data_IF_107557659692
#
_entry.id   IF_107557659692
#
_cell.length_a   1.000
_cell.length_b   1.000
_cell.length_c   1.000
_cell.angle_alpha   90.00
_cell.angle_beta   90.00
_cell.angle_gamma   90.00
#
_symmetry.space_group_name_H-M   'P 1'
#
loop_
_entity.id
_entity.type
_entity.pdbx_description
1 polymer ?
#
# COMPACT_ATOMS: atom_id res chain seq x y z
N UNK A 1 -24.59 -44.88 3.07
CA UNK A 1 -23.16 -45.16 3.40
C UNK A 1 -22.90 -43.36 3.44
N UNK A 2 -22.48 -43.31 4.34
CA UNK A 2 -22.19 -42.27 5.05
C UNK A 2 -21.15 -41.39 3.83
N UNK A 3 -20.72 -39.90 3.71
CA UNK A 3 -20.08 -38.96 2.91
C UNK A 3 -20.23 -37.78 3.66
N UNK A 4 -20.34 -37.76 4.95
CA UNK A 4 -19.92 -36.51 6.08
C UNK A 4 -18.52 -36.18 6.37
N UNK A 5 -17.66 -35.79 5.54
CA UNK A 5 -16.54 -35.46 5.99
C UNK A 5 -16.33 -34.45 5.75
N UNK A 6 -16.70 -33.04 6.92
CA UNK A 6 -15.70 -33.02 7.80
C UNK A 6 -14.66 -31.62 7.00
N UNK A 7 -14.73 -30.49 6.85
CA UNK A 7 -13.56 -29.73 6.68
C UNK A 7 -12.39 -30.16 8.25
N UNK A 8 -11.68 -30.71 8.28
CA UNK A 8 -10.79 -30.79 9.13
C UNK A 8 -9.77 -28.99 9.02
N UNK A 9 -10.90 -28.45 10.23
CA UNK A 9 -10.40 -27.37 11.12
C UNK A 9 -9.19 -27.37 11.77
N UNK A 10 -7.84 -27.11 11.13
CA UNK A 10 -6.45 -26.76 11.81
C UNK A 10 -7.27 -26.37 13.19
N UNK A 11 -7.01 -27.81 14.22
CA UNK A 11 -7.57 -27.35 15.64
C UNK A 11 -6.85 -26.03 16.36
N UNK A 12 -8.08 -25.41 16.40
CA UNK A 12 -7.70 -24.07 16.64
C UNK A 12 -7.38 -24.06 18.17
N UNK A 13 -6.42 -23.30 18.57
CA UNK A 13 -6.37 -23.37 19.84
C UNK A 13 -7.66 -22.54 20.64
N UNK A 14 -7.99 -23.12 21.50
CA UNK A 14 -9.47 -22.98 22.40
C UNK A 14 -9.70 -21.64 22.65
N UNK A 15 -8.94 -20.45 22.22
CA UNK A 15 -8.87 -19.27 23.59
C UNK A 15 -8.63 -18.46 22.28
N UNK A 16 -8.55 -18.94 20.83
CA UNK A 16 -8.62 -17.23 19.87
C UNK A 16 -10.18 -17.73 18.96
N UNK A 17 -10.76 -16.42 18.49
CA UNK A 17 -11.63 -16.63 18.09
C UNK A 17 -11.81 -17.12 16.88
N UNK A 18 -12.55 -17.85 15.78
CA UNK A 18 -12.07 -18.54 14.26
C UNK A 18 -12.22 -16.93 13.53
N UNK A 19 -11.33 -17.44 12.43
CA UNK A 19 -10.97 -16.81 11.50
C UNK A 19 -12.46 -16.08 10.70
N UNK A 20 -13.31 -16.88 10.36
CA UNK A 20 -14.60 -16.85 9.55
C UNK A 20 -15.36 -17.16 10.54
N UNK A 21 -16.44 -16.66 10.63
CA UNK A 21 -17.63 -16.86 12.04
C UNK A 21 -18.19 -18.19 11.75
N UNK A 22 -18.75 -19.14 12.59
CA UNK A 22 -19.40 -20.60 12.42
C UNK A 22 -20.62 -20.34 11.41
N UNK A 23 -21.24 -21.42 11.11
CA UNK A 23 -22.75 -21.16 9.91
C UNK A 23 -22.13 -20.76 8.94
N UNK A 24 -20.72 -20.84 7.69
CA UNK A 24 -20.51 -21.02 6.03
C UNK A 24 -20.31 -21.84 5.77
N UNK A 25 -21.30 -22.19 4.70
CA UNK A 25 -20.44 -22.73 3.89
C UNK A 25 -19.98 -22.09 2.62
N UNK A 26 -19.16 -22.85 1.35
CA UNK A 26 -18.52 -22.07 0.65
C UNK A 26 -19.57 -22.04 -0.34
N UNK A 27 -20.61 -22.26 -0.58
CA UNK A 27 -21.90 -21.32 -0.97
C UNK A 27 -21.81 -20.20 -0.83
N UNK A 28 -22.07 -20.48 0.82
CA UNK A 28 -22.98 -18.87 1.01
C UNK A 28 -22.09 -17.76 1.66
N UNK A 29 -20.51 -18.41 1.39
CA UNK A 29 -19.54 -17.32 1.13
C UNK A 29 -19.60 -16.80 0.01
N UNK A 30 -19.23 -17.52 -1.23
CA UNK A 30 -19.83 -16.96 -2.61
C UNK A 30 -20.61 -16.44 -2.99
N UNK A 31 -21.36 -16.58 -2.27
CA UNK A 31 -23.01 -15.64 -2.30
C UNK A 31 -23.17 -14.23 -2.06
N UNK A 32 -22.55 -14.37 -0.58
CA UNK A 32 -22.53 -12.92 0.23
C UNK A 32 -21.14 -12.26 -0.43
N UNK A 33 -19.88 -12.83 -0.83
CA UNK A 33 -19.24 -11.54 -1.41
C UNK A 33 -19.60 -11.33 -2.76
N UNK A 34 -20.50 -12.42 -3.66
CA UNK A 34 -20.68 -11.41 -4.95
C UNK A 34 -21.67 -11.20 -5.10
N UNK A 35 -22.67 -10.77 -3.92
CA UNK A 35 -23.87 -9.84 -3.57
C UNK A 35 -22.99 -8.72 -3.82
N UNK A 36 -21.94 -8.53 -3.02
CA UNK A 36 -21.78 -6.49 -3.10
C UNK A 36 -21.20 -6.28 -4.34
N UNK A 37 -21.16 -7.43 -4.85
CA UNK A 37 -20.06 -6.73 -6.88
C UNK A 37 -21.80 -6.89 -7.54
N UNK A 38 -22.63 -7.82 -7.42
CA UNK A 38 -23.96 -7.82 -8.30
C UNK A 38 -24.85 -7.37 -7.91
N UNK A 39 -25.14 -7.37 -6.63
CA UNK A 39 -26.82 -6.49 -6.45
C UNK A 39 -26.31 -4.96 -6.59
N UNK A 40 -27.85 -4.32 -6.87
CA UNK A 40 -28.17 -3.19 -7.00
C UNK A 40 -27.17 -1.99 -5.65
N UNK A 41 -26.54 -1.30 -6.69
CA UNK A 41 -25.69 -0.22 -5.95
C UNK A 41 -26.31 0.66 -5.26
N UNK A 42 -26.19 0.85 -3.46
CA UNK A 42 -26.50 1.19 -2.81
C UNK A 42 -26.50 2.80 -3.05
N UNK A 43 -27.70 3.35 -2.42
CA UNK A 43 -27.83 5.07 -2.94
C UNK A 43 -27.03 5.75 -1.86
N UNK A 44 -26.16 5.49 -1.13
CA UNK A 44 -25.13 6.10 -0.47
C UNK A 44 -23.98 5.79 -1.15
N UNK A 45 -23.66 4.70 -2.17
CA UNK A 45 -22.10 4.73 -2.79
C UNK A 45 -22.47 5.62 -3.70
N UNK A 46 -23.03 6.19 -4.59
CA UNK A 46 -23.53 7.19 -5.68
C UNK A 46 -23.32 8.56 -5.17
N UNK A 47 -23.60 8.37 -3.51
CA UNK A 47 -23.54 9.73 -2.98
C UNK A 47 -21.74 10.63 -2.27
N UNK A 48 -21.13 9.06 -2.12
CA UNK A 48 -19.85 8.78 -1.99
C UNK A 48 -18.65 8.68 -3.22
N UNK A 49 -19.37 8.37 -4.01
CA UNK A 49 -18.67 8.09 -5.59
C UNK A 49 -18.71 10.23 -5.67
N UNK A 50 -19.52 10.54 -5.51
CA UNK A 50 -19.79 12.03 -6.28
C UNK A 50 -19.02 12.80 -5.57
N UNK A 51 -19.00 12.24 -4.45
CA UNK A 51 -18.26 13.35 -3.11
C UNK A 51 -16.91 13.10 -3.45
N UNK A 52 -16.19 12.10 -3.96
CA UNK A 52 -14.93 11.64 -4.09
C UNK A 52 -14.68 12.15 -5.75
N UNK A 53 -15.21 11.90 -6.68
CA UNK A 53 -15.46 12.66 -7.59
C UNK A 53 -15.19 14.22 -7.88
N UNK A 54 -16.03 14.57 -7.07
CA UNK A 54 -15.65 16.34 -6.79
C UNK A 54 -14.31 16.66 -6.52
N UNK A 55 -13.65 15.91 -5.42
CA UNK A 55 -12.75 16.06 -4.80
C UNK A 55 -11.36 15.68 -5.65
N UNK A 56 -11.64 14.68 -6.54
CA UNK A 56 -10.10 14.75 -7.97
C UNK A 56 -10.58 15.77 -8.72
N UNK A 57 -11.71 16.34 -9.44
CA UNK A 57 -11.86 17.66 -10.11
C UNK A 57 -11.14 18.80 -9.58
N UNK A 58 -11.19 18.84 -8.57
CA UNK A 58 -10.25 19.78 -7.51
C UNK A 58 -8.77 19.63 -7.41
N UNK A 59 -8.22 18.32 -7.61
CA UNK A 59 -6.97 17.85 -7.46
C UNK A 59 -6.22 18.41 -8.99
N UNK A 60 -7.52 17.75 -9.95
CA UNK A 60 -6.98 17.97 -11.10
C UNK A 60 -7.10 19.60 -12.10
N UNK A 61 -7.85 20.78 -11.23
CA UNK A 61 -7.59 21.59 -11.13
C UNK A 61 -6.46 22.38 -10.34
N UNK A 62 -6.14 21.99 -9.26
CA UNK A 62 -5.09 22.17 -8.44
C UNK A 62 -3.98 21.75 -9.41
N UNK A 63 -3.70 20.39 -9.89
CA UNK A 63 -2.85 19.92 -11.26
C UNK A 63 -2.66 20.62 -12.34
N UNK A 64 -3.71 21.46 -13.05
CA UNK A 64 -3.42 22.16 -13.92
C UNK A 64 -2.89 23.22 -13.42
N UNK A 65 -3.44 23.83 -12.62
CA UNK A 65 -2.60 25.21 -12.23
C UNK A 65 -1.39 24.77 -12.02
N UNK A 66 -0.97 24.11 -11.46
CA UNK A 66 0.50 23.78 -11.28
C UNK A 66 1.63 23.67 -12.42
N UNK A 67 0.56 23.15 -13.52
CA UNK A 67 1.57 23.12 -14.83
C UNK A 67 1.49 24.57 -15.45
N UNK A 68 0.64 25.40 -15.35
CA UNK A 68 0.73 26.33 -15.91
C UNK A 68 1.72 27.70 -15.31
N UNK A 69 1.54 27.95 -13.78
CA UNK A 69 1.85 28.63 -12.75
C UNK A 69 3.41 28.17 -12.58
N UNK A 70 3.57 27.02 -12.50
CA UNK A 70 4.75 26.32 -11.88
C UNK A 70 4.84 25.73 -10.56
N UNK A 71 5.80 25.30 -9.92
CA UNK A 71 6.05 24.57 -8.46
C UNK A 71 6.19 25.95 -7.53
N UNK A 72 5.85 27.20 -7.94
CA UNK A 72 6.42 28.17 -7.18
C UNK A 72 4.86 28.43 -5.96
N UNK A 73 3.62 28.28 -6.67
CA UNK A 73 2.80 28.11 -5.97
C UNK A 73 2.36 27.26 -4.58
N UNK A 74 3.55 26.57 -4.43
CA UNK A 74 3.29 25.58 -3.30
C UNK A 74 3.96 26.35 -1.88
N UNK A 75 4.72 27.34 -1.81
CA UNK A 75 4.96 28.47 -1.07
C UNK A 75 6.57 28.02 -0.61
N UNK A 76 7.11 26.79 -1.62
CA UNK A 76 8.12 26.62 -1.24
C UNK A 76 9.41 27.66 -1.25
N UNK A 77 10.51 27.67 -0.29
CA UNK A 77 11.23 28.54 0.13
C UNK A 77 12.77 27.75 -0.67
N UNK A 78 13.47 28.79 -0.84
CA UNK A 78 15.49 28.38 -0.49
C UNK A 78 15.77 28.54 0.84
N UNK A 79 15.96 28.35 1.88
CA UNK A 79 16.60 26.89 1.70
C UNK A 79 15.73 25.22 1.74
N UNK A 80 14.07 25.42 2.55
CA UNK A 80 13.50 24.99 2.39
C UNK A 80 12.69 24.60 0.44
N UNK A 81 13.64 23.50 0.22
CA UNK A 81 12.66 23.07 -1.33
C UNK A 81 11.79 21.73 -1.57
N UNK A 82 12.03 21.16 -0.73
CA UNK A 82 11.02 19.97 -0.26
C UNK A 82 9.72 20.46 0.27
N UNK A 83 8.28 19.96 0.69
CA UNK A 83 7.45 20.37 1.30
C UNK A 83 6.27 19.32 0.98
N UNK A 84 4.96 19.40 0.81
CA UNK A 84 4.04 18.36 0.80
C UNK A 84 3.89 17.95 0.02
N UNK A 85 4.62 17.98 -1.22
CA UNK A 85 4.71 17.11 -2.50
C UNK A 85 5.76 16.05 -1.79
N UNK A 86 6.52 16.41 -1.33
CA UNK A 86 7.58 14.84 -0.74
C UNK A 86 7.37 14.24 0.60
N UNK A 87 6.41 14.98 0.92
CA UNK A 87 5.52 14.53 2.57
C UNK A 87 4.65 13.50 2.28
N UNK A 88 3.72 13.92 1.28
CA UNK A 88 2.58 13.08 0.73
C UNK A 88 3.07 11.94 -0.08
N UNK A 89 3.85 12.21 -1.00
CA UNK A 89 4.59 11.26 -1.47
C UNK A 89 4.82 9.95 -0.22
N UNK A 90 5.80 10.27 0.36
CA UNK A 90 6.54 9.36 1.15
C UNK A 90 5.05 8.73 1.74
N UNK A 91 4.04 9.36 2.50
CA UNK A 91 3.45 9.25 3.03
C UNK A 91 1.97 7.78 2.12
N UNK A 92 1.74 8.71 0.75
CA UNK A 92 1.00 7.03 -0.22
C UNK A 92 1.99 6.45 -0.50
N UNK A 93 3.10 6.11 -0.38
CA UNK A 93 3.85 5.25 -0.77
C UNK A 93 4.06 4.14 0.63
N UNK A 94 4.24 4.62 1.74
CA UNK A 94 4.09 4.13 3.01
C UNK A 94 2.69 3.56 3.35
N UNK A 95 1.66 4.09 2.98
CA UNK A 95 0.44 3.15 3.05
C UNK A 95 0.43 1.98 1.60
N UNK A 96 0.76 2.57 1.11
CA UNK A 96 0.75 1.21 -0.10
C UNK A 96 1.45 -0.29 0.29
N UNK A 97 2.26 0.01 1.12
CA UNK A 97 3.09 -1.20 1.57
C UNK A 97 2.70 -2.18 2.71
N UNK A 98 1.63 -1.88 3.46
CA UNK A 98 0.95 -2.23 3.97
C UNK A 98 0.25 -4.16 3.26
N UNK A 99 -0.44 -3.60 2.27
CA UNK A 99 -1.26 -4.61 1.50
C UNK A 99 -0.38 -5.24 0.86
N UNK A 100 0.67 -5.36 0.50
CA UNK A 100 1.50 -6.17 -0.34
C UNK A 100 2.44 -7.10 0.92
N UNK A 101 2.74 -6.38 2.58
CA UNK A 101 2.93 -7.03 3.54
C UNK A 101 1.53 -7.99 3.85
N UNK A 102 0.17 -7.28 3.86
CA UNK A 102 -0.63 -8.52 4.03
C UNK A 102 -1.06 -9.51 3.47
N UNK A 103 -0.61 -9.48 1.85
CA UNK A 103 -0.60 -10.44 1.02
C UNK A 103 0.53 -10.64 0.74
N UNK A 104 2.04 -11.09 0.06
CA UNK A 104 2.61 -11.47 0.52
C UNK A 104 3.58 -11.97 1.83
N UNK A 105 3.91 -10.94 2.53
CA UNK A 105 4.60 -11.50 3.60
C UNK A 105 3.62 -12.73 4.71
N UNK A 106 2.21 -12.24 5.08
CA UNK A 106 1.85 -13.40 5.73
C UNK A 106 1.44 -14.47 5.38
N UNK A 107 1.30 -14.57 3.88
CA UNK A 107 1.31 -15.26 2.92
C UNK A 107 2.56 -16.52 3.14
N UNK A 108 3.51 -15.97 2.97
CA UNK A 108 4.96 -17.07 3.05
C UNK A 108 4.92 -17.36 4.79
N UNK A 109 4.17 -16.30 6.02
CA UNK A 109 4.42 -16.72 6.94
C UNK A 109 3.02 -17.86 7.24
N UNK A 110 2.49 -18.22 6.28
CA UNK A 110 1.36 -19.29 6.07
C UNK A 110 0.40 -18.79 7.06
N UNK A 111 0.23 -17.86 7.40
CA UNK A 111 -0.85 -17.03 7.93
C UNK A 111 -2.34 -16.93 7.93
N UNK A 112 -3.25 -17.49 8.10
CA UNK A 112 -4.76 -17.81 7.27
C UNK A 112 -5.58 -16.67 7.35
N UNK A 113 -5.36 -15.87 8.76
CA UNK A 113 -6.48 -14.85 8.82
C UNK A 113 -5.99 -13.79 7.95
N UNK A 114 -4.78 -13.45 6.63
CA UNK A 114 -5.22 -12.49 5.64
C UNK A 114 -6.26 -12.78 4.89
N UNK A 115 -6.58 -13.73 4.41
CA UNK A 115 -7.66 -14.15 3.67
C UNK A 115 -8.64 -13.66 3.44
N UNK A 116 -9.54 -13.01 4.48
CA UNK A 116 -10.60 -12.23 4.25
C UNK A 116 -9.96 -10.70 4.29
N UNK A 117 -8.87 -10.39 4.18
CA UNK A 117 -8.64 -9.17 4.07
C UNK A 117 -7.49 -8.67 2.75
N UNK A 118 -6.78 -9.80 2.24
CA UNK A 118 -5.90 -9.29 1.10
C UNK A 118 -6.71 -8.71 0.00
N UNK A 119 -7.50 -8.98 -0.86
CA UNK A 119 -8.27 -8.35 -1.87
C UNK A 119 -8.35 -6.76 -1.66
N UNK A 120 -8.71 -6.25 -0.51
CA UNK A 120 -8.98 -4.50 -0.55
C UNK A 120 -7.33 -4.64 0.06
N UNK A 121 -6.90 -5.28 0.53
CA UNK A 121 -5.63 -4.16 0.83
C UNK A 121 -4.84 -4.21 -0.06
N UNK A 122 -4.47 -4.98 -0.89
CA UNK A 122 -4.02 -5.25 -2.39
C UNK A 122 -4.58 -3.94 -3.37
N UNK A 123 -6.04 -3.76 -3.27
CA UNK A 123 -6.62 -2.55 -3.91
C UNK A 123 -5.94 -0.95 -3.35
N UNK A 124 -6.09 -1.63 -2.14
CA UNK A 124 -5.50 -0.05 -1.48
C UNK A 124 -4.25 0.19 -1.55
N UNK A 125 -3.10 -1.09 -2.02
CA UNK A 125 -1.95 -0.57 -2.62
C UNK A 125 -1.28 0.13 -3.79
N UNK A 126 -2.95 -0.51 -4.73
CA UNK A 126 -2.44 -0.03 -6.05
C UNK A 126 -2.86 1.49 -5.80
N UNK A 127 -3.95 2.00 -5.34
CA UNK A 127 -4.71 3.40 -5.47
C UNK A 127 -3.46 4.50 -4.81
N UNK A 128 -2.76 3.50 -3.25
CA UNK A 128 -2.16 4.06 -2.81
C UNK A 128 -0.67 4.82 -4.02
N UNK A 129 -0.53 4.18 -4.54
CA UNK A 129 0.69 4.06 -5.65
C UNK A 129 0.47 4.69 -6.33
N UNK A 130 -0.81 4.96 -6.85
CA UNK A 130 -1.11 5.86 -8.36
C UNK A 130 -1.09 6.99 -7.67
N UNK A 131 -1.87 6.82 -6.75
CA UNK A 131 -1.79 8.69 -5.74
C UNK A 131 -0.10 9.71 -5.87
N UNK A 132 0.51 8.42 -5.02
CA UNK A 132 1.66 8.74 -4.83
C UNK A 132 2.56 8.90 -6.08
N UNK A 133 2.68 8.25 -7.34
CA UNK A 133 3.41 8.25 -7.83
C UNK A 133 2.85 9.74 -9.26
N UNK A 134 1.55 10.55 -8.65
CA UNK A 134 1.75 11.65 -9.22
C UNK A 134 2.93 12.71 -8.75
N UNK A 135 3.48 12.44 -7.06
CA UNK A 135 4.24 13.59 -6.94
C UNK A 135 5.38 13.75 -7.46
N UNK A 136 5.94 12.57 -7.85
CA UNK A 136 7.72 12.41 -8.47
C UNK A 136 7.58 13.12 -9.70
N UNK A 137 6.48 13.27 -10.37
CA UNK A 137 6.34 13.85 -11.63
C UNK A 137 5.84 15.18 -11.50
N UNK A 138 5.31 15.78 -10.82
CA UNK A 138 4.89 17.19 -10.48
C UNK A 138 5.84 18.26 -9.71
N UNK A 139 6.52 17.29 -8.68
CA UNK A 139 7.02 18.38 -7.78
C UNK A 139 8.29 18.87 -8.61
N UNK A 140 8.70 18.57 -10.20
CA UNK A 140 9.91 18.98 -10.71
C UNK A 140 9.13 20.10 -10.98
N UNK A 141 10.43 21.46 -11.42
CA UNK A 141 9.38 22.13 -12.45
C UNK A 141 9.70 22.05 -13.84
N UNK A 142 9.53 21.58 -14.63
CA UNK A 142 9.71 20.57 -15.78
C UNK A 142 9.28 19.39 -15.92
N UNK A 143 7.95 18.93 -15.56
CA UNK A 143 7.27 17.45 -15.78
C UNK A 143 7.48 16.67 -16.84
N UNK A 144 6.97 17.73 -17.80
CA UNK A 144 7.20 17.24 -19.61
C UNK A 144 9.10 16.23 -20.16
N UNK A 145 9.64 16.71 -18.92
CA UNK A 145 10.98 16.18 -19.24
C UNK A 145 11.00 14.62 -18.54
N UNK A 146 10.22 14.30 -17.89
CA UNK A 146 10.33 13.06 -16.84
C UNK A 146 10.78 11.58 -17.73
N UNK A 147 10.79 11.65 -19.02
CA UNK A 147 11.26 10.63 -19.42
C UNK A 147 12.62 10.63 -19.30
N UNK A 148 13.25 11.89 -19.53
CA UNK A 148 15.05 11.35 -18.89
C UNK A 148 15.38 10.39 -17.90
N UNK A 149 14.60 10.65 -17.05
CA UNK A 149 14.90 9.44 -15.92
C UNK A 149 14.72 8.10 -16.17
N UNK A 150 14.52 7.99 -17.49
CA UNK A 150 14.11 6.68 -18.08
C UNK A 150 15.88 5.95 -18.83
N UNK A 151 16.39 4.70 -18.33
CA UNK A 151 17.70 4.58 -19.19
C UNK A 151 16.92 4.54 -20.91
N UNK A 152 17.21 5.24 -22.08
CA UNK A 152 16.48 4.41 -23.43
C UNK A 152 17.32 5.08 -24.09
N UNK A 153 18.05 4.86 -25.15
CA UNK A 153 19.10 5.25 -25.92
C UNK A 153 18.22 6.40 -26.59
N UNK A 154 19.42 7.56 -26.82
CA UNK A 154 19.13 8.91 -27.35
C UNK A 154 19.70 9.33 -28.29
N UNK A 155 19.68 10.08 -29.31
CA UNK A 155 20.73 10.74 -30.06
C UNK A 155 21.38 11.90 -29.37
N UNK A 156 21.65 11.88 -28.20
CA UNK A 156 22.74 12.54 -27.03
C UNK A 156 23.44 11.73 -26.76
N UNK A 157 23.38 10.29 -26.66
CA UNK A 157 24.23 9.33 -25.80
C UNK A 157 23.88 9.39 -24.13
N UNK A 158 23.20 10.43 -23.50
CA UNK A 158 22.73 10.60 -22.51
C UNK A 158 21.98 9.61 -21.65
N UNK A 159 22.69 9.23 -19.85
CA UNK A 159 22.00 8.39 -19.22
C UNK A 159 21.72 8.79 -18.04
N UNK A 160 20.59 8.27 -17.28
CA UNK A 160 20.53 8.97 -15.90
C UNK A 160 21.23 8.44 -14.88
N UNK A 161 21.20 9.53 -13.82
CA UNK A 161 22.45 9.35 -13.33
C UNK A 161 21.96 8.19 -11.70
N UNK A 162 22.72 6.76 -12.08
CA UNK A 162 22.33 5.97 -11.23
C UNK A 162 23.08 6.27 -10.06
N UNK A 163 23.83 7.15 -9.80
CA UNK A 163 24.70 7.53 -7.52
C UNK A 163 22.93 8.48 -7.38
N UNK A 164 22.09 9.03 -8.20
CA UNK A 164 20.87 10.02 -7.18
C UNK A 164 19.78 8.78 -6.90
N UNK A 165 19.55 8.89 -5.27
CA UNK A 165 18.26 8.27 -4.70
C UNK A 165 17.05 8.08 -5.39
N UNK A 166 16.88 9.88 -6.19
CA UNK A 166 15.59 9.76 -7.24
C UNK A 166 15.35 9.19 -8.28
N UNK A 167 16.53 8.71 -8.90
CA UNK A 167 16.61 7.87 -9.99
C UNK A 167 16.44 6.64 -9.76
N UNK A 168 16.55 6.20 -8.23
CA UNK A 168 16.25 4.73 -7.90
C UNK A 168 15.05 4.77 -7.52
N UNK A 169 13.88 5.65 -7.20
CA UNK A 169 12.83 5.89 -6.87
C UNK A 169 11.86 5.57 -7.79
N UNK A 170 12.20 5.93 -9.09
CA UNK A 170 11.66 5.84 -10.39
C UNK A 170 11.67 4.20 -10.77
N UNK A 171 12.61 3.56 -10.60
CA UNK A 171 13.06 2.45 -10.57
C UNK A 171 11.71 1.25 -9.16
N UNK A 172 12.19 2.10 -8.22
CA UNK A 172 11.62 1.06 -6.86
C UNK A 172 9.86 1.55 -7.21
N UNK A 173 9.43 2.49 -7.04
CA UNK A 173 7.94 2.89 -7.58
C UNK A 173 7.32 2.28 -8.85
N UNK A 174 8.54 2.29 -9.97
CA UNK A 174 7.89 1.40 -11.12
C UNK A 174 7.79 0.11 -11.12
N UNK A 175 8.58 -0.43 -10.33
CA UNK A 175 8.84 -2.10 -10.17
C UNK A 175 7.29 -2.54 -9.43
N UNK A 176 7.39 -1.21 -8.32
CA UNK A 176 6.83 -1.56 -7.06
C UNK A 176 5.18 -1.85 -7.91
N UNK A 177 4.66 -0.98 -8.73
CA UNK A 177 3.48 -0.86 -9.06
C UNK A 177 3.29 -2.41 -9.98
N UNK A 178 4.32 -2.43 -11.04
CA UNK A 178 3.76 -3.08 -12.12
C UNK A 178 3.88 -4.43 -11.60
N UNK A 179 4.69 -4.99 -9.99
CA UNK A 179 4.50 -6.35 -9.56
C UNK A 179 3.43 -6.47 -8.51
N UNK A 180 2.80 -5.33 -7.78
CA UNK A 180 1.50 -4.89 -7.11
C UNK A 180 0.69 -5.43 -8.06
N UNK A 181 0.34 -4.67 -9.62
CA UNK A 181 -0.67 -5.12 -10.18
C UNK A 181 -1.09 -6.39 -10.66
N UNK A 182 0.27 -7.14 -11.20
CA UNK A 182 0.90 -8.39 -11.37
C UNK A 182 0.07 -9.18 -10.51
N UNK A 183 0.54 -8.91 -9.28
CA UNK A 183 -0.16 -9.69 -8.19
C UNK A 183 -1.42 -9.87 -8.09
N UNK A 184 -1.77 -8.54 -7.55
CA UNK A 184 -3.40 -8.34 -7.41
C UNK A 184 -4.61 -8.81 -8.45
N UNK A 185 -4.04 -8.84 -9.82
CA UNK A 185 -4.68 -9.18 -10.74
C UNK A 185 -4.43 -10.60 -10.96
N UNK A 186 -3.61 -11.23 -10.89
CA UNK A 186 -3.10 -12.61 -10.44
C UNK A 186 -4.35 -13.67 -9.69
N UNK A 187 -4.66 -12.32 -8.48
CA UNK A 187 -4.77 -13.37 -7.44
C UNK A 187 -6.47 -13.34 -7.77
N UNK A 188 -6.87 -12.29 -8.79
CA UNK A 188 -8.39 -11.62 -9.08
C UNK A 188 -8.85 -12.96 -10.26
N UNK A 189 -7.82 -13.43 -10.56
CA UNK A 189 -8.08 -14.52 -12.06
C UNK A 189 -9.43 -15.11 -11.61
N UNK A 190 -9.61 -16.21 -10.33
CA UNK A 190 -10.25 -17.23 -10.26
C UNK A 190 -11.37 -16.29 -9.85
N UNK A 191 -11.57 -15.47 -9.01
CA UNK A 191 -12.65 -14.61 -8.49
C UNK A 191 -13.51 -13.59 -9.72
N UNK A 192 -13.00 -12.94 -10.92
CA UNK A 192 -13.40 -13.08 -12.19
C UNK A 192 -13.67 -13.93 -13.14
N UNK A 193 -13.36 -15.39 -12.08
CA UNK A 193 -14.12 -16.52 -13.13
C UNK A 193 -15.70 -16.79 -12.22
N UNK A 194 -15.73 -16.49 -11.21
CA UNK A 194 -16.40 -16.78 -10.23
C UNK A 194 -17.59 -15.48 -10.50
N UNK A 195 -17.39 -14.30 -10.70
CA UNK A 195 -18.64 -13.08 -10.88
C UNK A 195 -18.78 -13.34 -12.12
N UNK A 196 -18.35 -14.17 -13.37
CA UNK A 196 -18.46 -14.62 -14.62
C UNK A 196 -19.79 -15.00 -14.43
N UNK A 197 -19.67 -15.96 -13.96
CA UNK A 197 -20.77 -17.74 -13.73
C UNK A 197 -22.12 -17.71 -13.11
N UNK A 198 -21.75 -15.98 -12.21
CA UNK A 198 -23.15 -15.37 -11.27
C UNK A 198 -23.65 -14.41 -11.94
N UNK A 199 -22.90 -13.29 -12.99
CA UNK A 199 -23.23 -12.49 -13.49
C UNK A 199 -24.76 -12.72 -14.54
N UNK A 200 -26.16 -12.00 -14.49
CA UNK A 200 -27.11 -12.07 -14.87
C UNK A 200 -26.93 -11.56 -16.14
N UNK A 201 -26.17 -10.01 -16.27
CA UNK A 201 -26.53 -9.73 -17.36
C UNK A 201 -24.81 -9.97 -18.34
N UNK A 202 -25.34 -10.18 -20.12
CA UNK A 202 -24.87 -10.59 -21.22
C UNK A 202 -23.23 -9.94 -21.21
N UNK A 203 -23.09 -8.22 -20.96
CA UNK A 203 -22.56 -7.77 -20.29
C UNK A 203 -21.20 -7.31 -19.64
N UNK A 204 -21.76 -7.89 -18.65
CA UNK A 204 -20.95 -8.34 -17.22
C UNK A 204 -20.22 -9.64 -17.54
N UNK A 205 -21.30 -10.59 -17.87
CA UNK A 205 -20.63 -12.24 -18.21
C UNK A 205 -19.18 -11.82 -19.65
N UNK A 206 -19.57 -11.36 -20.46
CA UNK A 206 -18.42 -10.84 -21.68
C UNK A 206 -16.98 -9.72 -21.06
N UNK A 207 -17.71 -9.21 -19.81
CA UNK A 207 -16.70 -8.27 -19.21
C UNK A 207 -15.49 -9.37 -18.03
N UNK A 208 -15.95 -10.26 -17.33
CA UNK A 208 -15.58 -10.92 -16.31
C UNK A 208 -15.15 -11.98 -17.30
N UNK A 209 -15.83 -12.38 -18.25
CA UNK A 209 -15.04 -13.46 -19.06
C UNK A 209 -13.71 -13.14 -19.48
N UNK A 210 -13.78 -12.16 -20.07
CA UNK A 210 -12.20 -11.61 -20.59
C UNK A 210 -11.60 -11.37 -19.53
N UNK A 211 -11.74 -10.61 -18.29
CA UNK A 211 -11.06 -10.15 -17.20
C UNK A 211 -10.31 -11.88 -16.18
N UNK A 212 -11.47 -13.02 -16.62
CA UNK A 212 -10.94 -14.51 -16.25
C UNK A 212 -9.84 -15.22 -16.89
N UNK A 213 -9.66 -14.61 -18.23
CA UNK A 213 -8.72 -15.22 -19.17
C UNK A 213 -8.52 -16.87 -19.64
N UNK A 214 -10.11 -17.01 -19.89
CA UNK A 214 -10.52 -18.44 -19.53
C UNK A 214 -10.52 -19.46 -18.35
N UNK A 215 -10.40 -18.82 -17.47
CA UNK A 215 -10.20 -19.28 -16.15
C UNK A 215 -11.19 -20.58 -15.92
N UNK A 216 -11.20 -22.20 -15.95
CA UNK A 216 -11.94 -22.87 -15.45
C UNK A 216 -12.00 -23.77 -14.39
N UNK A 217 -11.25 -23.38 -12.95
CA UNK A 217 -11.38 -24.48 -12.16
C UNK A 217 -10.41 -25.66 -12.04
N UNK A 218 -9.74 -26.15 -13.25
CA UNK A 218 -8.67 -27.11 -13.39
C UNK A 218 -7.52 -27.22 -12.82
N UNK A 219 -7.61 -28.41 -12.20
CA UNK A 219 -6.03 -29.00 -11.13
C UNK A 219 -5.31 -28.24 -11.63
N UNK A 220 -4.69 -28.24 -13.32
CA UNK A 220 -3.11 -27.37 -13.40
C UNK A 220 -3.13 -26.32 -13.76
N UNK A 221 -4.32 -25.44 -13.87
CA UNK A 221 -4.53 -24.11 -13.25
C UNK A 221 -4.39 -23.70 -11.69
N UNK A 222 -5.00 -24.63 -11.18
CA UNK A 222 -4.84 -24.37 -9.68
C UNK A 222 -3.03 -24.72 -9.23
N UNK A 223 -2.64 -25.31 -9.29
CA UNK A 223 -1.06 -25.71 -9.02
C UNK A 223 -0.09 -24.84 -9.67
N UNK A 224 -0.64 -24.28 -11.37
CA UNK A 224 0.36 -23.42 -11.68
C UNK A 224 -0.21 -21.67 -10.60
N UNK A 225 -1.19 -21.77 -10.31
CA UNK A 225 -1.75 -20.57 -9.49
C UNK A 225 -1.08 -19.93 -8.49
N UNK A 226 -0.92 -21.46 -7.54
CA UNK A 226 -0.42 -21.66 -6.05
C UNK A 226 1.14 -21.31 -6.49
N UNK A 227 1.93 -21.67 -7.34
CA UNK A 227 3.14 -21.57 -7.52
C UNK A 227 3.43 -20.33 -7.99
N UNK A 228 2.86 -19.55 -9.05
CA UNK A 228 2.83 -18.82 -9.63
C UNK A 228 2.79 -17.18 -8.32
N UNK A 229 1.54 -17.67 -7.15
CA UNK A 229 1.39 -16.70 -6.67
C UNK A 229 1.92 -16.65 -5.01
N UNK A 230 2.83 -17.89 -4.86
CA UNK A 230 4.26 -17.98 -3.98
C UNK A 230 5.23 -17.61 -4.27
N UNK A 231 5.67 -17.47 -5.81
CA UNK A 231 6.34 -17.03 -6.35
C UNK A 231 7.01 -15.37 -6.49
N UNK A 232 5.83 -15.07 -6.40
CA UNK A 232 5.23 -13.69 -6.42
C UNK A 232 5.00 -12.94 -5.07
N UNK A 233 4.94 -14.03 -4.38
CA UNK A 233 4.91 -13.24 -2.82
C UNK A 233 6.59 -13.20 -2.48
N UNK A 234 7.14 -14.09 -3.18
CA UNK A 234 8.73 -14.24 -2.92
C UNK A 234 9.33 -13.07 -3.19
N UNK A 235 9.21 -12.67 -4.33
CA UNK A 235 9.47 -11.72 -5.10
C UNK A 235 8.71 -10.25 -4.37
N UNK A 236 7.86 -10.46 -4.01
CA UNK A 236 7.16 -9.08 -3.59
C UNK A 236 7.75 -8.33 -2.18
N UNK A 237 7.86 -9.54 -1.51
CA UNK A 237 8.91 -9.47 0.05
C UNK A 237 9.85 -8.62 0.13
N UNK A 238 11.30 -8.51 -0.40
CA UNK A 238 12.23 -7.63 -0.66
C UNK A 238 11.92 -6.66 -1.52
N UNK A 239 10.93 -6.59 -2.07
CA UNK A 239 10.56 -5.78 -2.71
C UNK A 239 9.53 -4.69 -2.08
N UNK A 240 9.17 -4.80 -0.91
CA UNK A 240 8.52 -4.06 0.03
C UNK A 240 9.69 -3.37 0.40
N UNK A 241 9.96 -4.15 1.27
CA UNK A 241 11.40 -3.71 2.00
C UNK A 241 12.08 -2.96 1.36
N UNK A 242 13.06 -3.01 -0.06
CA UNK A 242 13.60 -2.37 -0.77
C UNK A 242 13.17 -0.78 -1.39
N UNK A 243 11.53 -1.08 -1.30
CA UNK A 243 10.95 0.66 -1.99
C UNK A 243 11.51 1.40 -1.18
N UNK A 244 10.38 1.46 0.09
CA UNK A 244 10.49 2.00 1.10
C UNK A 244 11.95 2.24 1.54
N UNK A 245 13.28 1.49 1.61
CA UNK A 245 14.53 1.68 1.91
C UNK A 245 14.96 2.57 0.98
N UNK A 246 14.47 2.59 -0.02
CA UNK A 246 15.10 3.69 -1.52
C UNK A 246 14.37 5.32 -1.18
N UNK A 247 13.31 5.16 -1.12
CA UNK A 247 12.21 6.09 -0.64
C UNK A 247 13.18 6.92 0.84
N UNK A 248 13.70 6.44 1.26
CA UNK A 248 14.70 6.89 2.99
C UNK A 248 15.60 6.85 2.63
N UNK A 249 16.57 6.86 1.87
CA UNK A 249 17.71 6.90 0.95
C UNK A 249 17.78 8.37 0.49
N UNK A 250 16.58 9.35 -0.39
CA UNK A 250 16.55 10.20 -0.48
C UNK A 250 16.76 11.35 0.64
N UNK A 251 16.71 10.90 1.64
CA UNK A 251 16.95 11.30 2.82
C UNK A 251 18.90 11.36 3.73
N UNK A 252 18.11 9.85 3.81
CA UNK A 252 19.84 9.77 4.55
C UNK A 252 21.10 9.45 3.85
N UNK A 253 21.04 9.62 2.48
CA UNK A 253 22.64 9.73 1.46
C UNK A 253 22.55 11.27 1.46
N UNK A 254 21.56 12.28 1.87
CA UNK A 254 21.91 13.79 2.13
C UNK A 254 22.88 14.24 3.37
N UNK A 255 23.57 14.97 3.21
CA UNK A 255 24.07 15.39 4.61
C UNK A 255 23.58 16.33 5.51
N UNK A 256 22.32 16.37 5.02
CA UNK A 256 21.75 17.62 6.32
C UNK A 256 21.62 16.95 7.40
N UNK A 257 21.98 17.67 8.77
CA UNK A 257 21.55 17.37 9.85
C UNK A 257 20.36 16.90 10.15
N UNK A 258 19.95 15.56 11.12
CA UNK A 258 18.83 14.91 10.74
C UNK A 258 18.10 14.66 10.03
N UNK A 259 19.02 14.50 8.52
CA UNK A 259 18.53 13.60 7.39
C UNK A 259 19.77 12.32 7.25
N UNK A 260 20.94 12.94 7.58
CA UNK A 260 21.78 11.97 7.23
C UNK A 260 22.42 10.79 8.27
N UNK A 261 21.34 10.04 8.38
CA UNK A 261 21.24 8.87 9.73
C UNK A 261 20.89 7.21 8.80
N UNK A 262 21.87 6.63 9.19
CA UNK A 262 21.51 5.45 9.12
C UNK A 262 20.85 4.14 9.53
N UNK A 263 19.48 4.82 10.35
CA UNK A 263 18.67 4.04 11.31
C UNK A 263 17.58 4.48 10.08
N UNK A 264 17.83 4.98 9.27
CA UNK A 264 16.45 5.56 8.51
C UNK A 264 16.09 4.68 7.30
N UNK A 265 16.62 3.69 6.60
CA UNK A 265 16.15 2.75 5.98
C UNK A 265 15.13 1.85 6.88
N UNK A 266 15.12 1.08 7.70
CA UNK A 266 14.91 0.34 9.09
C UNK A 266 13.26 0.58 9.50
N UNK A 267 13.81 2.02 9.86
CA UNK A 267 12.86 3.11 10.47
C UNK A 267 11.72 3.69 9.48
N UNK A 268 12.14 3.99 8.27
CA UNK A 268 11.00 4.38 7.49
C UNK A 268 10.04 3.10 7.41
N UNK A 269 10.22 1.75 7.05
CA UNK A 269 10.08 0.50 6.53
C UNK A 269 8.84 0.28 8.08
N UNK A 270 9.47 0.62 9.12
CA UNK A 270 8.70 0.31 10.02
C UNK A 270 7.60 1.53 10.22
N UNK A 271 7.47 2.79 9.85
CA UNK A 271 6.52 3.72 9.55
C UNK A 271 6.07 3.37 8.65
N UNK A 272 6.20 2.96 7.34
CA UNK A 272 5.04 2.48 6.43
C UNK A 272 4.09 1.36 6.84
N UNK A 273 4.55 0.50 7.52
CA UNK A 273 3.57 -1.04 7.77
C UNK A 273 2.59 -0.49 8.92
N UNK A 274 3.25 0.23 10.24
CA UNK A 274 2.75 1.36 10.88
C UNK A 274 1.23 2.37 10.17
N UNK A 275 1.66 3.15 9.40
CA UNK A 275 1.15 4.21 8.69
C UNK A 275 -0.47 2.96 8.06
N UNK A 276 0.50 1.91 6.91
CA UNK A 276 -0.30 1.50 6.11
C UNK A 276 -1.54 0.51 7.12
N UNK A 277 -1.24 -0.65 8.19
CA UNK A 277 -1.93 -0.93 9.02
C UNK A 277 -3.20 0.05 9.49
N UNK A 278 -2.54 1.36 9.67
CA UNK A 278 -3.42 2.12 10.26
C UNK A 278 -4.92 2.47 9.28
N UNK A 279 -4.28 2.58 8.02
CA UNK A 279 -5.25 3.11 6.99
C UNK A 279 -6.08 1.73 6.91
N UNK A 280 -5.28 0.34 6.54
CA UNK A 280 -6.66 -0.49 6.72
C UNK A 280 -7.31 -0.89 7.58
N UNK A 281 -7.22 -1.08 9.15
CA UNK A 281 -8.27 -0.61 10.07
C UNK A 281 -9.10 0.29 10.22
N UNK A 282 -8.55 1.76 9.23
CA UNK A 282 -9.86 2.74 9.25
C UNK A 282 -10.36 2.05 8.06
N UNK A 283 -10.28 1.96 6.53
CA UNK A 283 -11.29 1.30 6.03
C UNK A 283 -11.88 -0.08 6.41
N UNK A 284 -11.54 -1.01 6.64
CA UNK A 284 -11.62 -2.18 6.88
C UNK A 284 -13.06 -2.31 8.19
N UNK A 285 -13.08 -1.18 9.33
CA UNK A 285 -14.11 -0.84 10.25
C UNK A 285 -15.16 -0.95 9.65
N UNK A 286 -15.44 0.67 9.03
CA UNK A 286 -16.69 0.68 8.56
C UNK A 286 -16.99 -0.10 7.43
N UNK A 287 -16.14 -0.29 6.26
CA UNK A 287 -16.72 -1.54 5.30
C UNK A 287 -17.09 -3.05 5.88
N UNK A 288 -16.83 -3.25 6.84
CA UNK A 288 -16.91 -4.53 7.54
C UNK A 288 -18.73 -4.40 8.51
N UNK A 289 -19.03 -2.55 8.34
CA UNK A 289 -20.52 -2.37 8.84
C UNK A 289 -20.97 -2.19 7.79
N UNK A 290 -20.87 -1.63 6.81
CA UNK A 290 -21.86 -0.93 5.98
C UNK A 290 -21.94 -1.99 5.24
N UNK A 291 -21.19 -3.48 4.54
CA UNK A 291 -21.54 -4.56 3.96
C UNK A 291 -22.22 -5.67 4.64
N UNK A 292 -21.65 -5.76 5.86
CA UNK A 292 -22.38 -6.67 6.42
C UNK A 292 -20.92 -8.28 6.56
N UNK A 293 -20.37 -7.80 6.73
CA UNK A 293 -18.90 -8.77 6.53
C UNK A 293 -18.36 -9.10 7.98
N UNK A 294 -19.39 -8.76 8.55
CA UNK A 294 -18.96 -8.85 10.30
C UNK A 294 -18.25 -10.60 10.73
N UNK A 295 -18.73 -11.26 9.87
CA UNK A 295 -18.82 -13.10 10.01
C UNK A 295 -17.17 -12.97 9.18
N UNK A 296 -16.73 -12.34 8.14
CA UNK A 296 -15.66 -12.84 7.43
C UNK A 296 -14.85 -11.43 8.19
N UNK A 297 -14.74 -10.29 8.72
CA UNK A 297 -13.42 -9.55 9.43
C UNK A 297 -14.45 -9.45 10.68
N UNK A 298 -13.72 -10.80 11.34
CA UNK A 298 -13.82 -10.99 13.24
C UNK A 298 -13.12 -10.10 13.41
N UNK A 299 -13.07 -9.74 14.91
CA UNK A 299 -12.49 -9.05 15.73
C UNK A 299 -11.11 -9.70 15.95
N UNK A 300 -10.91 -10.75 15.81
CA UNK A 300 -9.45 -11.31 14.86
C UNK A 300 -9.00 -11.13 14.48
N UNK A 301 -9.29 -10.13 13.47
CA UNK A 301 -8.72 -9.61 12.42
C UNK A 301 -8.11 -8.03 12.67
N UNK A 302 -9.06 -7.41 13.46
CA UNK A 302 -8.74 -6.01 14.13
C UNK A 302 -7.65 -6.37 15.93
N UNK A 303 -7.97 -7.43 15.93
CA UNK A 303 -6.87 -7.64 17.45
C UNK A 303 -5.34 -7.94 16.72
N UNK A 304 -4.77 -8.90 15.76
CA UNK A 304 -3.86 -9.18 14.74
C UNK A 304 -3.06 -8.05 14.63
N UNK A 305 -4.48 -7.13 13.45
CA UNK A 305 -3.74 -5.76 12.84
C UNK A 305 -3.40 -4.81 14.52
N UNK A 306 -3.82 -4.95 15.48
CA UNK A 306 -3.70 -3.69 16.26
C UNK A 306 -2.27 -4.25 16.70
N UNK A 307 -2.00 -5.43 17.02
CA UNK A 307 -0.61 -6.40 17.41
C UNK A 307 0.06 -5.62 16.80
N UNK A 308 0.18 -6.02 15.40
CA UNK A 308 1.22 -5.45 14.47
C UNK A 308 1.42 -3.93 14.09
N UNK A 309 0.59 -2.80 14.72
CA UNK A 309 0.35 -1.68 14.45
C UNK A 309 1.40 -1.53 15.97
N UNK A 310 0.70 -1.77 16.53
CA UNK A 310 1.86 -1.82 18.28
C UNK A 310 3.29 -2.31 18.14
N UNK A 311 3.25 -3.42 17.53
CA UNK A 311 4.86 -3.52 17.10
C UNK A 311 5.80 -2.94 16.64
N UNK A 312 5.25 -2.08 15.44
CA UNK A 312 5.51 -1.27 14.38
C UNK A 312 5.61 0.08 14.83
N UNK A 313 4.71 0.64 15.53
CA UNK A 313 4.81 1.75 16.31
C UNK A 313 6.40 2.03 17.53
N UNK A 314 6.24 1.17 18.37
CA UNK A 314 7.22 -0.07 19.20
C UNK A 314 8.53 0.70 18.48
N UNK A 315 9.30 -0.04 17.52
CA UNK A 315 10.31 -0.10 16.48
C UNK A 315 10.34 1.77 15.83
N UNK A 316 9.27 2.74 15.72
CA UNK A 316 9.05 3.94 15.14
C UNK A 316 9.59 4.30 16.28
N UNK A 317 9.50 4.31 17.36
CA UNK A 317 8.88 5.27 18.93
C UNK A 317 10.60 5.06 19.61
N UNK A 318 11.31 3.61 18.69
CA UNK A 318 13.01 3.47 19.13
C UNK A 318 13.66 4.23 18.18
N UNK A 319 13.43 4.22 16.71
CA UNK A 319 13.44 5.39 15.90
C UNK A 319 14.11 6.91 16.52
N UNK A 320 12.93 7.16 17.11
CA UNK A 320 13.08 8.70 17.27
C UNK A 320 13.87 8.32 18.87
N UNK A 321 13.99 7.64 19.78
CA UNK A 321 14.61 7.93 20.81
C UNK A 321 16.48 7.86 20.36
N UNK A 322 16.71 7.01 19.49
CA UNK A 322 18.14 6.72 19.16
C UNK A 322 18.52 8.12 18.47
N UNK A 323 17.51 8.53 17.47
CA UNK A 323 17.99 9.43 16.72
C UNK A 323 18.00 10.92 17.70
N UNK A 324 17.23 11.09 18.91
CA UNK A 324 17.49 12.03 19.93
C UNK A 324 19.22 11.63 20.57
N UNK A 325 18.95 10.34 21.32
CA UNK A 325 20.45 9.73 21.49
C UNK A 325 21.86 9.38 20.31
N UNK A 326 21.91 9.76 19.66
CA UNK A 326 22.67 9.99 18.65
C UNK A 326 23.07 11.38 18.14
N UNK A 327 22.70 12.22 18.38
CA UNK A 327 22.35 13.83 18.51
C UNK A 327 23.21 14.31 19.31
N UNK A 328 22.88 13.93 20.86
CA UNK A 328 23.82 13.98 21.59
C UNK A 328 25.07 13.02 21.82
N UNK A 329 24.98 12.09 21.59
CA UNK A 329 26.42 11.08 21.59
C UNK A 329 27.41 11.47 20.57
N UNK A 330 27.08 12.23 19.16
CA UNK A 330 27.90 12.58 18.45
C UNK A 330 28.88 14.12 18.21
N UNK A 331 28.11 14.29 19.51
CA UNK A 331 28.97 15.65 19.46
C UNK A 331 29.04 16.66 18.67
N UNK A 332 28.20 16.68 17.62
CA UNK A 332 28.08 17.36 16.75
C UNK A 332 27.14 18.92 17.08
N UNK A 333 27.49 19.74 17.14
CA UNK A 333 26.32 20.92 17.44
C UNK A 333 25.54 20.83 16.61
N UNK A 334 25.64 20.85 15.19
CA UNK A 334 24.14 20.61 13.93
C UNK A 334 23.46 19.32 14.59
N UNK A 335 23.68 18.20 14.88
CA UNK A 335 22.53 17.52 14.65
C UNK A 335 22.34 18.21 16.40
N UNK A 336 22.79 18.15 17.55
CA UNK A 336 22.17 19.08 18.97
C UNK A 336 21.18 20.02 18.69
N UNK A 337 21.38 20.54 17.69
CA UNK A 337 20.79 22.03 17.55
C UNK A 337 19.41 21.57 16.58
N UNK A 338 19.32 20.95 15.71
CA UNK A 338 18.24 19.87 14.75
C UNK A 338 17.47 19.54 16.10
N UNK A 339 18.12 18.38 17.09
CA UNK A 339 16.97 18.02 18.17
C UNK A 339 16.07 19.51 18.95
N UNK A 340 17.18 19.64 19.30
CA UNK A 340 16.48 21.60 20.10
C UNK A 340 15.62 21.92 19.64
N UNK A 341 16.18 22.60 17.83
CA UNK A 341 14.82 23.22 16.78
C UNK A 341 13.67 22.42 16.60
N UNK A 342 13.57 21.03 17.55
CA UNK A 342 12.53 20.14 16.94
C UNK A 342 11.91 20.32 18.23
N UNK A 343 12.19 20.25 19.33
CA UNK A 343 11.76 20.00 20.54
C UNK A 343 11.68 21.60 21.04
N UNK A 344 12.07 23.14 20.62
CA UNK A 344 11.63 24.34 21.24
C UNK A 344 11.48 24.89 20.13
N UNK A 345 11.70 24.81 18.78
CA UNK A 345 11.41 25.59 17.36
C UNK A 345 10.60 26.31 17.06
N UNK A 346 10.23 26.55 15.96
CA UNK A 346 8.90 26.97 15.22
C UNK A 346 7.92 26.23 15.09
N UNK A 347 8.42 24.69 15.06
CA UNK A 347 7.31 23.69 14.85
C UNK A 347 7.64 22.65 15.85
N UNK A 348 7.38 23.43 16.84
CA UNK A 348 7.72 22.36 18.40
C UNK A 348 6.33 21.63 18.21
N UNK A 349 5.44 22.18 17.94
CA UNK A 349 3.62 21.28 18.18
C UNK A 349 3.81 20.77 17.02
N UNK A 350 4.75 20.21 15.95
CA UNK A 350 4.57 18.94 15.08
C UNK A 350 4.99 18.28 15.46
N UNK A 351 6.37 18.01 16.68
CA UNK A 351 7.18 17.08 16.88
C UNK A 351 6.38 16.64 18.28
N UNK A 352 5.56 17.70 18.99
CA UNK A 352 5.25 17.31 20.69
C UNK A 352 4.03 16.21 20.23
#
# INVERSE_FOLDING_TARGET
MKASEGFQTSAAKPSQPPVVAPGHSPGSVTDQITAVVLSQTPRWWWVAFGFSFLLVMVLLRALTKLLFEGTGIWGLNIPVGWGFAIVNFVWWIGIGHAGTLISAILLLLRQEWRTSINRFAEAMTLFAVACAGIFPLIHVGRPWLAYWLLPYPNTMDLWPQFRSPLVWDVFAVSTYATVSLLFWYVGLIPDMATLRDRAQGQFAKIAYGFLSMGWRGSATHWHNYETAYLLLAGLATPLVVSVHTVVSFDFAVGQLPGWHATIFPPYFVAGAIFAGFAMVITLAVPLRSVFGLKDFITTRHLQNMGKILLATGLIVAYGYLVEIFMAWYSGNWFEQFMILNRIQGPYQKQWM
#
